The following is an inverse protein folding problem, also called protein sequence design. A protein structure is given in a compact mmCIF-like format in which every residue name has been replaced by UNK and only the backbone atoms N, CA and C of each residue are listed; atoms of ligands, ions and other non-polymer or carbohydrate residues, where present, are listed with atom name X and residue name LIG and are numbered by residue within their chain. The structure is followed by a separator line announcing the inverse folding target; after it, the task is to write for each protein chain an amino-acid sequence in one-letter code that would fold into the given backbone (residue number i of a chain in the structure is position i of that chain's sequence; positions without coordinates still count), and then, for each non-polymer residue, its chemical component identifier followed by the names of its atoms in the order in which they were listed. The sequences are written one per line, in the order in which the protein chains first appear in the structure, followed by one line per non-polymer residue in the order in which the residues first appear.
data_IF_576602187496
#
_entry.id   IF_576602187496
#
_cell.length_a   1.000
_cell.length_b   1.000
_cell.length_c   1.000
_cell.angle_alpha   90.00
_cell.angle_beta   90.00
_cell.angle_gamma   90.00
#
_symmetry.space_group_name_H-M   'P 1'
#
loop_
_entity.id
_entity.type
_entity.pdbx_description
1 polymer ?
#
# COMPACT_ATOMS: atom_id res chain seq x y z
N UNK A 1 4.12 -1.18 -7.42
CA UNK A 1 4.81 -1.03 -8.77
C UNK A 1 4.24 0.25 -10.04
N UNK A 2 2.06 -0.76 -10.12
CA UNK A 2 1.77 -0.11 -10.51
C UNK A 2 1.21 1.56 -10.67
N UNK A 3 1.83 1.76 -9.05
CA UNK A 3 0.30 3.20 -8.72
C UNK A 3 2.25 4.48 -9.18
N UNK A 4 3.65 3.73 -8.67
CA UNK A 4 4.22 5.08 -9.26
C UNK A 4 4.64 4.92 -10.75
N UNK A 5 4.26 3.94 -11.32
CA UNK A 5 4.39 4.35 -12.94
C UNK A 5 3.52 4.77 -13.96
N UNK A 6 2.00 4.36 -12.87
CA UNK A 6 0.96 5.82 -13.07
C UNK A 6 0.61 7.03 -13.13
N UNK A 7 1.12 7.57 -11.85
CA UNK A 7 1.72 8.89 -11.59
C UNK A 7 2.71 9.34 -12.00
N UNK A 8 3.64 8.32 -12.40
CA UNK A 8 4.92 9.05 -13.19
C UNK A 8 4.61 9.49 -14.68
N UNK A 9 3.91 8.75 -15.27
CA UNK A 9 2.99 8.75 -16.74
C UNK A 9 2.26 9.69 -16.51
N UNK A 10 1.58 9.94 -15.75
CA UNK A 10 0.55 11.51 -15.65
C UNK A 10 1.61 12.43 -15.21
N UNK A 11 2.45 12.94 -14.75
CA UNK A 11 3.37 13.76 -14.21
C UNK A 11 3.90 13.99 -15.92
N UNK A 12 4.80 12.87 -16.54
CA UNK A 12 5.12 12.95 -17.71
C UNK A 12 4.77 13.54 -19.21
N UNK A 13 3.01 12.97 -18.61
CA UNK A 13 2.04 13.89 -19.95
C UNK A 13 1.22 14.50 -19.61
N UNK A 14 1.41 15.26 -18.36
CA UNK A 14 0.14 16.43 -18.16
C UNK A 14 -1.03 15.74 -18.07
N UNK A 15 -1.16 14.57 -17.81
CA UNK A 15 -2.68 14.20 -17.05
C UNK A 15 -3.22 14.70 -15.78
N UNK A 16 -4.39 14.78 -15.89
CA UNK A 16 -4.71 14.88 -14.13
C UNK A 16 -4.86 14.08 -13.08
N UNK A 17 -4.31 13.54 -12.15
CA UNK A 17 -4.76 13.08 -11.34
C UNK A 17 -5.63 13.15 -10.11
N UNK A 18 -6.71 12.37 -9.74
CA UNK A 18 -7.19 12.47 -8.21
C UNK A 18 -7.57 11.64 -7.75
N UNK A 19 -7.52 11.41 -6.14
CA UNK A 19 -7.59 10.39 -5.18
C UNK A 19 -9.28 9.81 -4.36
N UNK A 20 -8.97 8.89 -4.38
CA UNK A 20 -10.84 8.55 -4.27
C UNK A 20 -10.35 7.62 -3.00
N UNK A 21 -11.63 7.91 -1.69
CA UNK A 21 -11.37 7.04 -0.74
C UNK A 21 -13.33 6.46 -0.42
N UNK A 22 -13.24 5.25 -0.75
CA UNK A 22 -14.67 4.54 -0.23
C UNK A 22 -14.86 4.30 1.30
N UNK A 23 -15.97 5.18 1.56
CA UNK A 23 -16.21 4.54 3.21
C UNK A 23 -17.36 3.58 3.17
N UNK A 24 -16.43 3.12 4.27
CA UNK A 24 -17.42 1.78 4.25
C UNK A 24 -17.24 0.38 3.31
N UNK A 25 -16.06 0.76 2.49
CA UNK A 25 -15.56 -0.58 1.48
C UNK A 25 -16.75 -1.92 1.43
N UNK A 26 -16.56 -2.69 2.58
CA UNK A 26 -16.55 -4.18 2.69
C UNK A 26 -18.15 -4.04 2.63
N UNK A 27 -18.85 -3.26 3.39
CA UNK A 27 -19.96 -3.22 4.07
C UNK A 27 -21.05 -2.82 2.39
N UNK A 28 -20.70 -2.76 1.73
CA UNK A 28 -21.16 -2.82 0.10
C UNK A 28 -20.89 -3.94 -0.59
N UNK A 29 -20.02 -4.92 -0.29
CA UNK A 29 -20.25 -6.25 -0.70
C UNK A 29 -21.37 -6.93 -0.61
N UNK A 30 -21.86 -7.86 -1.44
CA UNK A 30 -22.70 -8.86 -1.35
C UNK A 30 -21.51 -10.31 -0.42
N UNK A 31 -22.33 -11.47 0.35
CA UNK A 31 -21.38 -12.70 1.04
C UNK A 31 -22.13 -13.69 0.32
N UNK A 32 -21.36 -14.47 -0.94
CA UNK A 32 -21.61 -15.68 -1.70
C UNK A 32 -22.00 -16.87 -0.62
N UNK A 33 -21.81 -16.55 0.72
CA UNK A 33 -21.86 -17.76 1.78
C UNK A 33 -22.52 -17.23 3.03
N UNK A 34 -23.07 -18.08 3.67
CA UNK A 34 -24.29 -17.64 5.06
C UNK A 34 -22.84 -17.84 6.18
N UNK A 35 -23.15 -16.29 6.58
CA UNK A 35 -22.12 -16.44 7.56
C UNK A 35 -22.88 -16.37 8.81
N UNK A 36 -22.72 -16.78 9.66
CA UNK A 36 -23.04 -16.85 11.13
C UNK A 36 -21.91 -16.01 12.31
N UNK A 37 -23.02 -15.03 12.60
CA UNK A 37 -22.20 -14.10 13.40
C UNK A 37 -23.10 -13.95 14.48
N UNK A 38 -22.38 -14.20 15.52
CA UNK A 38 -22.91 -13.61 17.26
C UNK A 38 -22.93 -12.18 17.66
N UNK A 39 -24.15 -11.18 17.63
CA UNK A 39 -23.83 -10.23 18.17
C UNK A 39 -23.30 -10.17 19.61
N UNK A 40 -22.82 -8.92 19.78
CA UNK A 40 -22.42 -8.41 21.14
C UNK A 40 -24.36 -8.80 21.87
N UNK A 41 -24.25 -8.77 23.17
CA UNK A 41 -25.49 -8.64 23.80
C UNK A 41 -26.91 -7.57 23.45
N UNK A 42 -25.68 -6.45 23.59
CA UNK A 42 -26.33 -5.24 23.47
C UNK A 42 -27.03 -4.44 21.86
N UNK A 43 -25.91 -5.22 20.80
CA UNK A 43 -26.37 -4.82 19.68
C UNK A 43 -26.92 -5.81 18.90
N UNK A 44 -28.25 -5.83 18.21
CA UNK A 44 -28.57 -6.68 16.89
C UNK A 44 -28.62 -5.82 15.74
N UNK A 45 -27.55 -5.99 14.89
CA UNK A 45 -27.01 -5.46 13.65
C UNK A 45 -28.51 -5.70 12.65
N UNK A 46 -29.34 -5.16 11.97
CA UNK A 46 -29.74 -5.37 10.57
C UNK A 46 -28.81 -5.66 9.78
N UNK A 47 -27.49 -6.05 10.08
CA UNK A 47 -26.85 -6.24 8.49
C UNK A 47 -27.11 -7.99 7.84
N UNK A 48 -27.63 -8.39 7.17
CA UNK A 48 -27.70 -9.26 6.32
C UNK A 48 -27.26 -9.49 5.24
N UNK A 49 -26.34 -10.02 4.88
CA UNK A 49 -25.49 -10.70 3.71
C UNK A 49 -24.84 -9.59 3.38
N UNK A 50 -24.06 -8.97 3.75
CA UNK A 50 -22.83 -8.33 3.28
C UNK A 50 -21.90 -8.18 4.38
N UNK A 51 -20.57 -7.85 3.57
CA UNK A 51 -19.33 -8.38 3.78
C UNK A 51 -18.63 -7.34 4.89
N UNK A 52 -18.16 -7.92 6.28
CA UNK A 52 -18.05 -6.97 7.96
C UNK A 52 -16.59 -7.37 7.53
N UNK A 53 -16.15 -6.45 8.11
CA UNK A 53 -14.46 -5.93 8.46
C UNK A 53 -14.21 -7.18 9.46
N UNK A 54 -12.95 -7.54 9.16
CA UNK A 54 -12.36 -9.02 10.13
C UNK A 54 -12.62 -10.04 9.33
N UNK A 55 -13.62 -10.05 8.19
CA UNK A 55 -13.45 -11.82 7.79
C UNK A 55 -12.87 -11.75 6.74
N UNK A 56 -12.49 -13.01 6.51
CA UNK A 56 -11.01 -13.58 5.74
C UNK A 56 -11.65 -12.99 4.31
N UNK A 57 -12.64 -13.58 3.62
CA UNK A 57 -13.05 -12.83 2.71
C UNK A 57 -13.92 -11.54 2.25
N UNK A 58 -13.56 -10.25 2.98
CA UNK A 58 -14.10 -9.67 2.88
C UNK A 58 -13.18 -8.38 1.75
N UNK A 59 -11.92 -8.83 1.67
CA UNK A 59 -11.34 -7.53 0.39
C UNK A 59 -11.79 -8.59 -0.92
N UNK A 60 -11.77 -9.90 -0.71
CA UNK A 60 -12.35 -10.53 -2.51
C UNK A 60 -13.67 -10.18 -2.48
N UNK A 61 -14.61 -9.95 -1.61
CA UNK A 61 -15.67 -9.92 -1.84
C UNK A 61 -16.07 -8.01 -2.28
N UNK A 62 -15.52 -7.11 -2.08
CA UNK A 62 -15.07 -6.09 -1.97
C UNK A 62 -14.77 -5.82 -3.66
N UNK A 63 -13.52 -6.53 -3.56
CA UNK A 63 -12.79 -6.24 -5.07
C UNK A 63 -13.71 -6.92 -5.76
N UNK A 64 -14.76 -8.17 -5.83
CA UNK A 64 -15.28 -8.52 -6.90
C UNK A 64 -16.89 -7.72 -7.35
N UNK A 65 -16.80 -6.79 -6.04
CA UNK A 65 -18.31 -5.69 -6.30
C UNK A 65 -17.81 -4.88 -7.02
N UNK A 66 -16.27 -4.25 -6.62
CA UNK A 66 -15.88 -3.27 -7.42
C UNK A 66 -15.24 -3.08 -8.85
N UNK A 67 -15.23 -4.24 -9.03
CA UNK A 67 -14.77 -4.49 -10.50
C UNK A 67 -15.99 -4.81 -10.95
N UNK A 68 -16.92 -5.30 -10.84
CA UNK A 68 -18.44 -5.53 -11.38
C UNK A 68 -18.52 -4.03 -11.41
N UNK A 69 -18.89 -3.19 -10.94
CA UNK A 69 -19.10 -1.53 -11.09
C UNK A 69 -18.55 -1.05 -12.00
N UNK A 70 -16.86 -0.94 -11.95
CA UNK A 70 -16.33 -0.58 -13.09
C UNK A 70 -16.43 -1.40 -14.30
N UNK A 71 -16.74 -2.70 -14.96
CA UNK A 71 -16.40 -3.05 -15.65
C UNK A 71 -18.03 -2.66 -16.44
N UNK A 72 -19.00 -2.51 -15.59
CA UNK A 72 -20.39 -1.73 -15.79
C UNK A 72 -19.88 -0.72 -16.48
N UNK A 73 -19.26 0.15 -15.83
CA UNK A 73 -18.74 1.33 -16.62
C UNK A 73 -17.61 1.66 -18.01
N UNK A 74 -17.57 0.67 -18.36
CA UNK A 74 -16.96 0.04 -19.92
C UNK A 74 -15.09 0.42 -19.26
N UNK A 75 -14.47 0.18 -17.64
CA UNK A 75 -13.49 0.04 -17.46
C UNK A 75 -12.87 -1.53 -17.72
N UNK A 76 -11.71 -2.07 -18.00
CA UNK A 76 -11.34 -2.99 -17.94
C UNK A 76 -9.94 -3.22 -17.11
N UNK A 77 -9.99 -4.52 -16.29
CA UNK A 77 -8.69 -4.47 -15.34
C UNK A 77 -7.18 -5.42 -16.74
N UNK A 78 -6.74 -4.44 -16.22
CA UNK A 78 -5.42 -4.94 -17.11
C UNK A 78 -4.64 -6.45 -16.49
N UNK A 79 -4.40 -7.49 -17.15
CA UNK A 79 -3.71 -8.62 -16.97
C UNK A 79 -2.53 -8.73 -16.20
N UNK A 80 -2.12 -8.33 -16.58
CA UNK A 80 -0.51 -8.00 -15.54
C UNK A 80 -0.91 -7.26 -14.06
N UNK A 81 -1.81 -6.48 -14.06
CA UNK A 81 -2.26 -6.24 -12.51
C UNK A 81 -3.87 -5.74 -12.26
N UNK A 82 -4.32 -6.50 -11.90
CA UNK A 82 -5.95 -6.65 -11.10
C UNK A 82 -6.46 -5.60 -10.31
N UNK A 83 -5.50 -4.56 -10.03
CA UNK A 83 -5.58 -3.35 -9.35
C UNK A 83 -5.86 -2.40 -10.14
N UNK A 84 -5.71 -2.08 -11.64
CA UNK A 84 -5.08 -1.36 -12.31
C UNK A 84 -6.60 -1.77 -13.58
N UNK A 85 -7.23 -0.27 -13.86
CA UNK A 85 -8.24 -0.21 -14.48
C UNK A 85 -7.81 0.60 -15.63
N UNK A 86 -8.41 0.51 -16.89
CA UNK A 86 -8.07 0.91 -18.24
C UNK A 86 -9.67 1.31 -18.80
N UNK A 87 -9.68 2.64 -19.00
CA UNK A 87 -11.10 2.71 -19.95
C UNK A 87 -10.55 3.64 -21.54
N UNK A 88 -10.19 2.86 -22.49
CA UNK A 88 -9.88 3.65 -23.95
C UNK A 88 -11.10 3.96 -24.65
N UNK A 89 -11.22 5.17 -25.05
CA UNK A 89 -12.42 5.28 -25.96
C UNK A 89 -11.79 6.89 -26.96
N UNK A 90 -11.41 6.23 -28.10
CA UNK A 90 -11.10 7.25 -29.18
C UNK A 90 -9.36 8.07 -28.70
N UNK A 91 -9.66 9.22 -28.21
CA UNK A 91 -8.16 9.32 -27.73
C UNK A 91 -8.23 10.17 -25.89
N UNK A 92 -9.70 9.31 -25.71
CA UNK A 92 -9.83 9.49 -24.03
C UNK A 92 -9.19 8.28 -23.71
N UNK A 93 -8.45 8.66 -22.48
CA UNK A 93 -7.71 7.69 -21.64
C UNK A 93 -8.11 8.28 -20.22
N UNK A 94 -8.62 7.00 -19.53
CA UNK A 94 -8.95 6.92 -18.01
C UNK A 94 -8.54 5.95 -17.19
N UNK A 95 -7.46 5.73 -16.30
CA UNK A 95 -6.92 4.61 -15.43
C UNK A 95 -7.03 4.99 -14.19
N UNK A 96 -7.91 3.73 -13.75
CA UNK A 96 -7.75 4.22 -12.23
C UNK A 96 -6.96 2.49 -11.47
N UNK A 97 -6.48 3.32 -10.62
CA UNK A 97 -5.83 2.38 -9.59
C UNK A 97 -6.66 2.10 -8.53
N UNK A 98 -6.54 0.72 -8.09
CA UNK A 98 -7.24 0.31 -6.67
C UNK A 98 -6.62 -0.39 -5.60
N UNK A 99 -6.61 -0.05 -4.18
CA UNK A 99 -6.02 -0.58 -3.20
C UNK A 99 -6.93 -0.63 -1.78
N UNK A 100 -7.87 -1.89 -1.65
CA UNK A 100 -9.01 -1.69 -1.27
C UNK A 100 -9.87 -0.69 -0.86
N UNK A 101 -9.57 0.43 -0.30
CA UNK A 101 -11.22 1.41 0.25
C UNK A 101 -9.98 2.62 -0.84
N UNK A 102 -8.90 3.05 -0.68
CA UNK A 102 -8.17 3.80 -1.52
C UNK A 102 -8.22 3.24 -2.82
N UNK A 103 -7.88 4.77 -3.68
CA UNK A 103 -8.13 4.63 -5.17
C UNK A 103 -7.76 5.62 -6.06
N UNK A 104 -6.94 5.87 -6.60
CA UNK A 104 -6.76 7.00 -7.76
C UNK A 104 -6.84 6.67 -9.23
N UNK A 105 -7.54 8.00 -9.63
CA UNK A 105 -8.31 8.04 -10.80
C UNK A 105 -6.94 9.30 -11.62
N UNK A 106 -6.42 8.63 -12.79
CA UNK A 106 -5.55 9.98 -13.92
C UNK A 106 -6.83 9.41 -15.67
N UNK A 107 -6.62 11.16 -15.61
CA UNK A 107 -7.47 11.29 -17.44
C UNK A 107 -6.40 11.84 -17.68
N UNK A 108 -6.10 11.98 -19.42
CA UNK A 108 -5.91 13.17 -20.31
C UNK A 108 -6.74 14.47 -20.65
N UNK A 109 -8.37 13.90 -20.11
CA UNK A 109 -9.17 14.75 -20.02
C UNK A 109 -9.84 14.79 -18.66
N UNK A 110 -9.79 16.04 -17.89
CA UNK A 110 -10.27 16.44 -17.08
C UNK A 110 -11.87 16.35 -16.53
N UNK A 111 -12.66 16.60 -17.09
CA UNK A 111 -14.02 16.75 -17.43
C UNK A 111 -14.36 14.93 -17.07
N UNK A 112 -13.31 13.87 -17.81
CA UNK A 112 -13.65 12.77 -18.15
C UNK A 112 -13.37 12.16 -16.06
N UNK A 113 -12.91 13.27 -15.18
CA UNK A 113 -12.39 12.35 -13.92
C UNK A 113 -13.97 12.97 -13.57
N UNK A 114 -14.41 13.96 -13.69
CA UNK A 114 -15.53 14.42 -12.84
C UNK A 114 -16.99 13.92 -13.12
N UNK A 115 -16.81 13.01 -14.81
CA UNK A 115 -17.72 11.95 -14.81
C UNK A 115 -17.92 11.08 -14.35
N UNK A 116 -16.51 10.14 -14.22
CA UNK A 116 -16.07 9.30 -13.67
C UNK A 116 -16.61 9.48 -11.74
N UNK A 117 -16.69 10.69 -11.41
CA UNK A 117 -16.78 10.82 -9.85
C UNK A 117 -18.05 11.00 -9.83
N UNK A 118 -19.20 11.21 -10.41
CA UNK A 118 -20.58 11.26 -10.69
C UNK A 118 -21.10 10.20 -10.66
N UNK A 119 -20.54 9.20 -11.74
CA UNK A 119 -20.89 7.89 -11.65
C UNK A 119 -20.70 6.64 -10.64
N UNK A 120 -19.32 7.26 -10.03
CA UNK A 120 -19.41 6.45 -8.68
C UNK A 120 -19.82 6.91 -7.81
N UNK A 121 -20.18 7.86 -7.54
CA UNK A 121 -21.02 8.29 -6.73
C UNK A 121 -22.28 7.70 -6.50
N UNK A 122 -22.83 7.44 -7.11
CA UNK A 122 -24.67 7.32 -7.06
C UNK A 122 -24.47 5.56 -6.74
N UNK A 123 -23.24 4.80 -6.76
CA UNK A 123 -23.11 3.37 -6.65
C UNK A 123 -22.33 3.65 -5.47
N UNK A 124 -21.52 4.49 -4.73
CA UNK A 124 -21.21 4.26 -3.40
C UNK A 124 -20.30 5.44 -3.08
N UNK A 125 -20.57 5.08 -1.54
CA UNK A 125 -20.30 6.63 -0.84
C UNK A 125 -18.18 7.08 -0.87
N UNK A 126 -17.72 7.53 -1.42
CA UNK A 126 -16.66 8.14 -1.73
C UNK A 126 -16.14 9.47 -1.63
N UNK A 127 -15.41 9.76 -0.68
CA UNK A 127 -14.59 11.27 -0.78
C UNK A 127 -13.74 11.17 -1.88
N UNK A 128 -13.82 12.00 -2.91
CA UNK A 128 -12.34 12.67 -3.62
C UNK A 128 -11.79 13.83 -3.52
N UNK A 129 -10.67 13.35 -3.64
CA UNK A 129 -10.02 14.59 -3.61
C UNK A 129 -8.72 14.65 -4.77
N UNK A 130 -8.86 16.20 -5.60
CA UNK A 130 -8.16 16.68 -6.50
C UNK A 130 -6.54 17.03 -6.64
N UNK A 131 -6.25 17.12 -4.90
CA UNK A 131 -4.88 17.36 -4.76
C UNK A 131 -4.10 15.94 -4.26
N UNK A 132 -3.72 14.99 -4.96
CA UNK A 132 -3.17 14.35 -3.91
C UNK A 132 -1.88 14.12 -3.51
N UNK A 133 -2.42 14.04 -2.01
CA UNK A 133 -1.33 14.26 -1.11
C UNK A 133 -0.84 12.77 -0.75
N UNK A 134 -1.66 12.17 -0.03
CA UNK A 134 -1.33 11.01 0.71
C UNK A 134 -2.51 9.57 0.06
N UNK A 135 -1.82 8.69 -0.10
CA UNK A 135 -2.41 7.46 -0.71
C UNK A 135 -1.53 6.20 -0.49
N UNK A 136 -2.21 5.35 0.44
CA UNK A 136 -1.38 3.79 0.86
C UNK A 136 -0.49 4.07 1.73
N UNK A 137 -0.44 5.29 2.85
CA UNK A 137 0.07 6.21 3.77
C UNK A 137 1.90 6.23 3.08
N UNK A 138 1.47 6.35 2.01
CA UNK A 138 3.06 7.34 1.04
C UNK A 138 2.11 8.56 1.16
N UNK A 139 3.22 9.42 1.21
CA UNK A 139 3.30 10.77 0.93
C UNK A 139 3.58 11.41 -0.32
N UNK A 140 2.62 11.70 -1.02
CA UNK A 140 3.32 11.82 -2.85
C UNK A 140 3.05 13.90 -3.31
N UNK A 141 4.29 14.14 -3.97
CA UNK A 141 4.48 15.41 -4.18
C UNK A 141 4.08 15.15 -6.22
N UNK A 142 3.66 15.55 -7.00
CA UNK A 142 2.93 15.11 -8.15
C UNK A 142 3.35 16.47 -8.93
N UNK A 143 4.50 17.12 -9.28
CA UNK A 143 4.90 18.09 -10.22
C UNK A 143 4.65 17.56 -11.87
N UNK A 144 5.34 18.42 -12.43
CA UNK A 144 5.41 18.88 -14.08
C UNK A 144 6.39 17.74 -14.36
N UNK A 145 6.81 16.59 -15.26
CA UNK A 145 7.51 15.73 -15.43
C UNK A 145 8.16 15.01 -13.95
N UNK A 146 8.51 15.07 -12.57
CA UNK A 146 8.53 14.47 -11.55
C UNK A 146 7.56 14.03 -10.52
N UNK A 147 7.90 13.08 -9.64
CA UNK A 147 7.06 12.85 -9.03
C UNK A 147 7.82 12.27 -7.54
N UNK A 148 7.56 12.73 -6.06
CA UNK A 148 8.68 12.53 -5.17
C UNK A 148 7.57 11.71 -4.12
N UNK A 149 8.09 10.84 -3.63
CA UNK A 149 7.26 9.88 -2.64
C UNK A 149 8.13 10.41 -0.94
N UNK A 150 7.44 9.96 -0.44
CA UNK A 150 7.85 10.05 1.10
C UNK A 150 7.27 9.26 2.51
N UNK A 151 7.58 8.62 2.78
CA UNK A 151 6.95 8.26 4.32
C UNK A 151 6.98 8.06 5.61
N UNK A 152 7.60 9.53 5.75
CA UNK A 152 8.16 10.16 6.83
C UNK A 152 7.33 9.61 8.29
N UNK A 153 6.18 9.71 8.29
CA UNK A 153 5.70 8.94 9.67
C UNK A 153 5.51 7.21 9.88
N UNK A 154 6.52 6.80 8.73
CA UNK A 154 6.50 5.06 8.64
C UNK A 154 8.43 5.20 9.41
N UNK A 155 9.24 5.91 8.84
CA UNK A 155 10.51 6.21 9.05
C UNK A 155 9.94 6.49 10.82
N UNK A 156 9.56 7.73 11.17
CA UNK A 156 9.79 8.09 12.52
C UNK A 156 8.97 6.78 13.63
N UNK A 157 8.08 6.19 12.92
CA UNK A 157 7.49 5.37 13.76
C UNK A 157 8.41 4.18 14.06
N UNK A 158 9.00 3.99 13.22
CA UNK A 158 10.45 3.00 13.40
C UNK A 158 11.14 3.14 14.22
N UNK A 159 11.87 4.48 14.36
CA UNK A 159 13.26 4.90 14.91
C UNK A 159 12.08 5.19 16.37
N UNK A 160 10.98 4.88 17.14
CA UNK A 160 10.64 5.11 17.63
C UNK A 160 10.43 4.25 18.77
N UNK A 161 9.99 3.05 17.60
CA UNK A 161 10.04 1.89 18.45
C UNK A 161 11.17 0.86 18.49
N UNK A 162 11.92 1.60 17.93
CA UNK A 162 13.50 0.95 18.06
C UNK A 162 13.93 0.59 19.36
N UNK A 163 14.35 -0.82 19.87
CA UNK A 163 14.62 -0.60 20.80
C UNK A 163 16.40 -0.12 21.59
N UNK A 164 16.83 -0.03 20.23
CA UNK A 164 18.64 0.34 20.75
C UNK A 164 18.99 2.03 20.15
N UNK A 165 19.84 2.18 20.17
CA UNK A 165 20.66 3.60 19.49
C UNK A 165 20.58 3.46 18.05
N UNK A 166 20.38 4.14 17.58
CA UNK A 166 20.69 4.02 16.46
C UNK A 166 22.04 5.30 16.30
N UNK A 167 22.95 4.24 15.33
CA UNK A 167 23.96 4.97 14.73
C UNK A 167 23.82 6.23 13.98
N UNK A 168 24.85 6.45 13.12
CA UNK A 168 25.28 7.28 12.04
C UNK A 168 26.43 6.79 11.30
N UNK A 169 25.69 6.19 10.56
CA UNK A 169 26.90 5.35 9.43
C UNK A 169 26.83 6.03 8.22
N UNK A 170 27.89 6.33 6.95
CA UNK A 170 28.65 6.77 5.99
C UNK A 170 27.36 5.70 4.72
N UNK A 171 26.97 4.82 5.14
CA UNK A 171 26.61 3.45 4.33
C UNK A 171 25.58 2.69 5.10
N UNK A 172 24.79 2.21 4.38
CA UNK A 172 23.66 1.06 4.88
C UNK A 172 23.91 0.32 5.96
N UNK A 173 25.25 -0.74 5.70
CA UNK A 173 26.16 -2.01 5.95
C UNK A 173 27.23 -1.54 5.93
N UNK A 174 28.01 -2.04 7.41
CA UNK A 174 29.64 -1.50 6.96
C UNK A 174 30.39 -2.56 5.96
N UNK A 175 31.30 -2.00 5.36
CA UNK A 175 32.14 -2.58 4.38
C UNK A 175 33.02 -4.11 5.14
N UNK A 176 32.18 -4.60 5.95
CA UNK A 176 32.47 -5.71 6.82
C UNK A 176 32.54 -6.91 5.37
N UNK A 177 33.28 -8.47 5.82
CA UNK A 177 33.11 -9.24 4.83
C UNK A 177 31.68 -9.53 5.59
N UNK A 178 30.61 -9.64 4.90
CA UNK A 178 29.38 -10.01 5.58
C UNK A 178 29.14 -11.91 5.64
N UNK A 179 30.66 -12.48 4.95
CA UNK A 179 30.34 -13.96 4.80
C UNK A 179 30.92 -14.87 6.44
N UNK A 180 31.56 -14.14 6.81
CA UNK A 180 31.95 -14.84 7.90
C UNK A 180 31.44 -14.76 9.41
N UNK A 181 30.07 -14.58 9.75
CA UNK A 181 29.12 -14.74 11.12
C UNK A 181 29.43 -15.89 11.80
N UNK A 182 30.42 -15.64 12.80
CA UNK A 182 31.01 -16.75 13.61
C UNK A 182 29.75 -18.35 13.42
N UNK A 183 30.19 -19.71 13.74
CA UNK A 183 29.28 -20.34 14.04
C UNK A 183 28.95 -20.50 15.42
N UNK A 184 29.41 -20.03 16.36
CA UNK A 184 28.92 -19.72 17.66
C UNK A 184 28.36 -18.83 18.62
N UNK A 185 27.34 -17.77 18.19
CA UNK A 185 26.76 -16.60 18.46
C UNK A 185 25.28 -17.18 18.88
N UNK A 186 24.88 -17.01 20.36
CA UNK A 186 23.53 -17.70 20.58
C UNK A 186 22.44 -16.56 20.03
N UNK A 187 21.54 -17.29 19.62
CA UNK A 187 20.57 -16.72 18.91
C UNK A 187 19.64 -15.72 19.93
N UNK A 188 19.20 -14.71 19.73
CA UNK A 188 18.36 -14.17 20.36
C UNK A 188 16.85 -14.04 20.02
N UNK A 189 16.01 -13.86 20.75
CA UNK A 189 14.79 -13.93 20.17
C UNK A 189 14.12 -13.07 18.79
N UNK A 190 13.48 -13.61 18.11
CA UNK A 190 13.34 -13.66 16.61
C UNK A 190 11.80 -11.86 16.65
N UNK A 191 11.38 -12.23 17.52
CA UNK A 191 9.99 -11.48 17.41
C UNK A 191 9.95 -9.87 17.50
N UNK A 192 10.88 -9.27 17.87
CA UNK A 192 11.62 -7.73 17.63
C UNK A 192 12.03 -7.57 16.64
N UNK A 193 13.18 -8.49 16.18
CA UNK A 193 13.74 -8.06 14.60
C UNK A 193 13.47 -8.14 13.57
N UNK A 194 11.88 -9.12 13.56
CA UNK A 194 11.24 -9.59 12.45
C UNK A 194 9.79 -8.42 12.44
N UNK A 195 9.85 -7.63 13.27
CA UNK A 195 8.69 -6.50 13.53
C UNK A 195 9.71 -5.26 12.98
N UNK A 196 10.97 -5.24 13.22
CA UNK A 196 11.49 -3.91 12.48
C UNK A 196 11.92 -3.90 11.08
N UNK A 197 12.39 -5.64 10.68
CA UNK A 197 12.49 -6.46 9.46
C UNK A 197 11.06 -5.81 8.45
N UNK A 198 9.98 -6.05 9.00
CA UNK A 198 8.64 -5.79 8.34
C UNK A 198 8.17 -4.73 8.44
N UNK A 199 8.93 -3.71 9.04
CA UNK A 199 8.69 -2.32 8.79
C UNK A 199 9.65 -1.68 7.96
N UNK A 200 10.61 -1.77 7.66
CA UNK A 200 11.60 -1.55 7.33
C UNK A 200 11.29 -2.15 5.62
N UNK A 201 11.11 -3.51 5.28
CA UNK A 201 10.66 -4.10 3.92
C UNK A 201 9.60 -3.06 3.38
N UNK A 202 8.75 -2.58 4.19
CA UNK A 202 7.90 -1.86 3.81
C UNK A 202 8.09 -0.19 3.31
N UNK A 203 8.84 0.09 3.82
CA UNK A 203 9.89 1.30 4.07
C UNK A 203 10.71 1.46 2.52
N UNK A 204 11.28 0.08 2.48
CA UNK A 204 12.18 0.01 1.21
C UNK A 204 10.97 -0.53 -0.22
N UNK A 205 10.15 -0.76 -0.11
CA UNK A 205 8.79 -0.89 -0.83
C UNK A 205 7.94 0.09 -1.60
N UNK A 206 8.46 1.26 -0.43
CA UNK A 206 7.39 2.21 -0.77
C UNK A 206 8.48 3.70 -1.04
N UNK A 207 9.60 4.18 -0.61
CA UNK A 207 9.98 5.09 -0.56
C UNK A 207 11.45 5.28 -0.53
N UNK A 208 12.69 3.73 -0.04
CA UNK A 208 14.14 3.76 0.27
C UNK A 208 14.39 1.99 -0.24
N UNK A 209 14.52 2.29 -2.14
CA UNK A 209 14.74 0.78 -2.67
C UNK A 209 16.70 0.78 -2.14
N UNK A 210 17.22 1.87 -2.08
CA UNK A 210 18.85 1.92 -1.28
C UNK A 210 18.61 1.33 -0.22
N UNK A 211 18.10 0.55 0.73
CA UNK A 211 17.79 0.23 1.83
C UNK A 211 17.53 -1.35 1.11
N UNK A 212 17.40 -2.00 0.16
CA UNK A 212 16.69 -3.12 -0.16
C UNK A 212 18.21 -4.20 -0.01
N UNK A 213 19.19 -3.91 -0.47
CA UNK A 213 19.67 -4.68 0.12
C UNK A 213 20.53 -5.61 1.49
N UNK A 214 20.31 -4.50 2.27
CA UNK A 214 20.71 -4.16 3.43
C UNK A 214 19.73 -4.88 4.53
N UNK A 215 18.12 -4.64 4.15
CA UNK A 215 17.04 -5.40 4.63
C UNK A 215 16.82 -6.60 4.24
N UNK A 216 16.99 -6.86 2.56
CA UNK A 216 16.60 -8.07 2.15
C UNK A 216 18.25 -9.14 2.66
N UNK A 217 19.12 -8.70 2.73
CA UNK A 217 19.96 -9.90 3.87
C UNK A 217 20.25 -10.19 5.20
N UNK A 218 19.86 -9.03 5.96
CA UNK A 218 19.28 -9.42 7.34
C UNK A 218 17.85 -10.27 7.58
N UNK A 219 16.96 -10.06 6.62
CA UNK A 219 15.71 -10.72 6.68
C UNK A 219 16.17 -12.34 7.00
N UNK A 220 16.78 -12.76 6.28
CA UNK A 220 17.56 -14.44 5.66
C UNK A 220 17.40 -14.61 6.97
N UNK A 221 18.18 -13.70 8.53
CA UNK A 221 18.18 -14.07 9.67
C UNK A 221 17.11 -14.09 10.17
N UNK A 222 16.14 -14.00 10.31
CA UNK A 222 14.85 -13.24 10.92
C UNK A 222 14.31 -14.53 11.40
N UNK A 223 14.37 -15.49 11.34
CA UNK A 223 14.32 -16.80 12.44
C UNK A 223 15.62 -16.62 13.92
N UNK A 224 16.38 -16.73 13.40
CA UNK A 224 17.49 -16.84 14.59
C UNK A 224 18.51 -15.91 14.28
N UNK A 225 17.90 -14.16 14.95
CA UNK A 225 19.28 -13.16 14.71
C UNK A 225 20.01 -13.46 15.93
N UNK A 226 21.06 -12.94 15.74
CA UNK A 226 22.46 -12.97 16.88
C UNK A 226 22.44 -11.30 17.03
N UNK A 227 23.38 -11.48 17.80
CA UNK A 227 24.00 -10.28 18.62
C UNK A 227 24.62 -9.14 17.26
N UNK A 228 25.11 -9.87 16.54
CA UNK A 228 26.31 -9.30 15.16
C UNK A 228 24.58 -8.61 14.58
N UNK A 229 23.60 -9.86 13.98
CA UNK A 229 22.91 -9.27 13.29
C UNK A 229 22.26 -7.65 13.50
N UNK A 230 21.90 -7.67 14.64
CA UNK A 230 21.26 -6.36 15.95
C UNK A 230 22.26 -5.36 15.23
N UNK A 231 23.65 -5.54 15.48
CA UNK A 231 24.53 -4.39 15.34
C UNK A 231 24.40 -4.11 14.10
N UNK A 232 24.35 -4.94 12.68
CA UNK A 232 24.46 -4.61 11.60
C UNK A 232 22.58 -4.09 10.70
N UNK A 233 21.65 -3.91 11.81
CA UNK A 233 20.36 -3.04 12.08
C UNK A 233 20.74 -1.87 12.63
N UNK A 234 21.57 -2.43 13.87
CA UNK A 234 22.00 -0.34 14.07
C UNK A 234 22.50 0.58 13.00
N UNK A 235 23.16 0.11 12.54
CA UNK A 235 23.82 0.24 11.02
C UNK A 235 22.68 1.32 9.89
N UNK A 236 21.54 0.27 9.68
CA UNK A 236 20.94 0.89 8.67
C UNK A 236 19.77 1.57 9.56
N UNK A 237 19.56 1.80 10.40
CA UNK A 237 19.02 2.35 11.15
C UNK A 237 19.39 4.14 11.39
N UNK A 238 20.33 3.98 11.26
CA UNK A 238 21.72 4.95 11.20
C UNK A 238 21.53 6.06 10.20
#
# INVERSE_FOLDING_TARGET
MSLCLLLATAALRGWRVASFNASGAYLYSPVEETVLIEPPVDFLPEIRGKALYGMQKAGRCWWKFLSGILNRMGFVATEVNQSLYILRNKEVVIAIWVHVDDGVIVSNFPDKISDFKSAICAELDIKLTDEVQQIVRLKWAIGEGEVAIAQQRLTDSILDAYPRPVLRPDSPLPTLPVGNLLPDEATLDPTPFQSVIGSLAYLVSGSRPDLAFAVNYLARHSMGPTATHWGLLDHVLG
#
